data_IF_171166926654
#
_entry.id   IF_171166926654
#
_cell.length_a   1.000
_cell.length_b   1.000
_cell.length_c   1.000
_cell.angle_alpha   90.00
_cell.angle_beta   90.00
_cell.angle_gamma   90.00
#
_symmetry.space_group_name_H-M   'P 1'
#
loop_
_entity.id
_entity.type
_entity.pdbx_description
1 polymer ?
#
# COMPACT_ATOMS: atom_id res chain seq x y z
N UNK A 1 21.10 -11.89 6.13
CA UNK A 1 20.07 -11.27 5.20
C UNK A 1 20.66 -9.93 4.38
N UNK A 2 20.40 -9.90 2.92
CA UNK A 2 21.50 -8.64 2.07
C UNK A 2 20.44 -7.54 1.90
N UNK A 3 20.24 -6.64 3.02
CA UNK A 3 19.58 -5.04 2.48
C UNK A 3 20.04 -4.46 1.22
N UNK A 4 18.54 -4.20 0.48
CA UNK A 4 19.05 -3.43 -0.62
C UNK A 4 18.08 -2.10 -0.77
N UNK A 5 18.42 -1.03 -1.24
CA UNK A 5 18.15 0.34 -1.21
C UNK A 5 15.96 0.02 -1.63
N UNK A 6 15.64 0.70 -0.57
CA UNK A 6 14.01 0.17 -0.73
C UNK A 6 13.32 -0.31 0.77
N UNK A 7 14.40 -1.26 1.34
CA UNK A 7 14.20 -2.48 1.91
C UNK A 7 13.77 -0.99 3.40
N UNK A 8 12.60 -1.62 3.92
CA UNK A 8 12.55 -0.97 5.49
C UNK A 8 12.98 -1.64 6.36
N UNK A 9 13.79 -1.07 7.40
CA UNK A 9 14.44 -1.39 8.58
C UNK A 9 13.98 -1.01 9.84
N UNK A 10 14.34 -1.61 11.54
CA UNK A 10 14.12 -0.87 12.35
C UNK A 10 16.00 -1.10 12.87
N UNK A 11 16.01 0.38 13.23
CA UNK A 11 17.23 1.17 14.21
C UNK A 11 17.46 0.29 15.01
N UNK A 12 18.36 0.47 15.79
CA UNK A 12 18.48 -0.19 17.09
C UNK A 12 17.98 0.65 18.10
N UNK A 13 17.18 1.77 18.01
CA UNK A 13 16.61 2.77 19.00
C UNK A 13 15.37 2.12 18.49
N UNK A 14 15.05 1.42 17.52
CA UNK A 14 13.31 0.86 17.64
C UNK A 14 12.68 1.78 16.31
N UNK A 15 13.12 2.56 15.85
CA UNK A 15 12.52 3.72 14.83
C UNK A 15 12.63 3.27 13.15
N UNK A 16 11.73 3.50 12.92
CA UNK A 16 12.01 3.04 11.25
C UNK A 16 12.42 4.17 10.42
N UNK A 17 13.63 3.42 9.39
CA UNK A 17 14.09 3.61 8.40
C UNK A 17 14.33 2.89 6.83
N UNK A 18 14.39 3.21 5.83
CA UNK A 18 14.72 3.53 4.58
C UNK A 18 16.30 2.90 3.75
N UNK A 19 16.26 1.82 3.61
CA UNK A 19 17.76 1.78 3.31
C UNK A 19 17.75 2.71 1.77
N UNK A 20 18.69 3.20 1.72
CA UNK A 20 19.03 4.46 0.40
C UNK A 20 20.52 3.70 -0.66
N UNK A 21 20.63 2.99 0.05
CA UNK A 21 22.76 2.87 -0.66
C UNK A 21 23.10 2.35 0.57
N UNK A 22 24.60 1.98 -0.47
CA UNK A 22 25.49 1.30 0.58
C UNK A 22 26.65 1.74 0.33
N UNK A 23 27.30 2.15 1.79
CA UNK A 23 28.22 2.34 1.49
C UNK A 23 29.89 1.37 1.32
N UNK A 24 30.96 1.67 0.59
CA UNK A 24 32.25 1.31 0.54
C UNK A 24 32.51 0.39 1.80
N UNK A 25 32.01 0.98 3.07
CA UNK A 25 32.84 0.28 4.10
C UNK A 25 32.23 -1.15 4.52
N UNK A 26 30.90 -1.09 4.18
CA UNK A 26 30.02 -2.50 4.19
C UNK A 26 28.78 -1.74 4.98
N UNK A 27 28.51 -0.44 5.40
CA UNK A 27 27.84 -0.06 6.09
C UNK A 27 26.83 0.47 5.09
N UNK A 28 25.57 0.33 5.27
CA UNK A 28 23.99 0.80 4.61
C UNK A 28 23.67 2.43 4.72
N UNK A 29 23.34 3.42 3.95
CA UNK A 29 22.75 4.34 4.09
C UNK A 29 21.65 4.42 4.48
N UNK A 30 21.33 4.90 5.52
CA UNK A 30 19.22 5.02 6.35
C UNK A 30 19.21 6.27 5.89
N UNK A 31 17.73 6.52 5.40
CA UNK A 31 16.89 7.55 5.45
C UNK A 31 15.78 7.44 6.19
N UNK A 32 15.75 8.45 7.13
CA UNK A 32 14.66 8.37 8.09
C UNK A 32 13.17 9.65 8.06
N UNK A 33 13.54 10.23 6.92
CA UNK A 33 12.46 11.44 6.49
C UNK A 33 13.23 12.10 5.18
N UNK A 34 12.18 12.36 4.47
CA UNK A 34 12.26 12.35 2.71
C UNK A 34 11.42 11.50 1.88
N UNK A 35 11.76 12.07 0.33
CA UNK A 35 10.44 11.32 -0.41
C UNK A 35 11.49 9.75 -0.33
N UNK A 36 11.99 9.23 -0.43
CA UNK A 36 11.80 7.61 -0.15
C UNK A 36 11.87 7.29 0.68
N UNK A 37 11.70 7.64 1.83
CA UNK A 37 11.30 7.22 3.47
C UNK A 37 9.65 7.05 3.36
N UNK A 38 9.27 8.45 2.58
CA UNK A 38 7.39 8.49 2.77
C UNK A 38 7.11 7.75 1.77
N UNK A 39 8.18 7.41 0.56
CA UNK A 39 7.28 6.42 -0.18
C UNK A 39 7.90 5.14 -0.10
N UNK A 40 8.45 4.81 1.14
CA UNK A 40 8.78 3.25 1.45
C UNK A 40 7.82 3.30 1.87
N UNK A 41 7.33 4.17 3.08
CA UNK A 41 6.19 4.10 4.94
C UNK A 41 5.26 3.72 3.75
N UNK A 42 4.76 4.53 2.70
CA UNK A 42 3.38 4.58 1.79
C UNK A 42 2.52 3.45 1.12
N UNK A 43 4.19 2.45 0.17
CA UNK A 43 3.98 1.27 -0.71
C UNK A 43 5.44 0.62 -0.76
N UNK A 44 6.48 0.51 0.69
CA UNK A 44 7.12 -0.79 0.54
C UNK A 44 6.28 -1.35 0.35
N UNK A 45 5.39 -1.95 0.82
CA UNK A 45 4.90 -3.55 0.73
C UNK A 45 4.79 -3.98 -0.61
N UNK A 46 4.17 -2.79 -1.63
CA UNK A 46 4.53 -2.61 -3.40
C UNK A 46 5.65 -3.08 -3.66
N UNK A 47 6.46 -2.99 -3.30
CA UNK A 47 8.44 -3.53 -3.73
C UNK A 47 8.54 -4.45 -4.29
N UNK A 48 7.49 -5.68 -3.88
CA UNK A 48 7.46 -7.15 -4.80
C UNK A 48 6.94 -7.25 -6.01
N UNK A 49 6.10 -5.69 -6.40
CA UNK A 49 5.43 -5.88 -7.68
C UNK A 49 6.33 -5.54 -8.83
N UNK A 50 5.84 -6.33 -10.29
CA UNK A 50 6.66 -5.44 -11.20
C UNK A 50 6.57 -3.82 -11.15
N UNK A 51 7.41 -3.02 -12.04
CA UNK A 51 7.36 -1.80 -12.31
C UNK A 51 6.22 -1.19 -12.74
N UNK A 52 5.16 -1.89 -13.75
CA UNK A 52 3.77 -1.79 -14.28
C UNK A 52 3.01 -1.55 -13.52
N UNK A 53 2.76 -2.83 -12.59
CA UNK A 53 1.26 -2.85 -11.58
C UNK A 53 2.04 -1.74 -10.95
N UNK A 54 2.88 -1.79 -9.67
CA UNK A 54 3.63 -0.48 -8.83
C UNK A 54 2.97 0.38 -9.34
N UNK A 55 3.28 0.98 -10.78
CA UNK A 55 3.02 2.07 -11.10
C UNK A 55 1.36 2.22 -10.86
N UNK A 56 0.52 1.36 -11.78
CA UNK A 56 -0.70 1.29 -11.62
C UNK A 56 -1.03 1.68 -10.03
N UNK A 57 -0.68 0.52 -9.43
CA UNK A 57 -0.90 0.49 -7.85
C UNK A 57 -0.62 1.77 -7.04
N UNK A 58 0.31 2.43 -7.30
CA UNK A 58 0.71 4.11 -6.35
C UNK A 58 -0.12 5.26 -7.31
N UNK A 59 -0.43 4.89 -8.46
CA UNK A 59 -1.41 5.88 -8.87
C UNK A 59 -2.88 5.68 -8.31
N UNK A 60 -3.32 5.07 -8.54
CA UNK A 60 -4.68 4.72 -7.86
C UNK A 60 -4.85 4.83 -6.42
N UNK A 61 -3.42 4.58 -5.49
CA UNK A 61 -4.04 4.93 -4.25
C UNK A 61 -3.80 6.61 -3.58
N UNK A 62 -2.86 6.85 -4.82
CA UNK A 62 -2.79 8.41 -4.40
C UNK A 62 -3.71 9.28 -5.00
N UNK A 63 -4.52 8.83 -6.32
CA UNK A 63 -5.62 9.41 -6.41
C UNK A 63 -6.61 9.29 -5.01
N UNK A 64 -6.73 7.77 -4.43
CA UNK A 64 -7.60 7.48 -3.45
C UNK A 64 -7.20 8.33 -2.45
N UNK A 65 -6.09 8.91 -1.80
CA UNK A 65 -5.54 9.53 -0.62
C UNK A 65 -6.08 11.45 -0.72
N UNK A 66 -5.90 11.54 -2.06
CA UNK A 66 -6.79 12.90 -2.09
C UNK A 66 -8.15 13.38 -1.57
N UNK A 67 -8.80 11.79 -1.22
CA UNK A 67 -10.02 12.18 -0.64
C UNK A 67 -9.84 12.49 0.80
N UNK A 68 -10.64 13.24 1.16
CA UNK A 68 -10.42 13.10 2.89
C UNK A 68 -11.48 12.62 3.54
N UNK A 69 -12.53 11.77 3.05
CA UNK A 69 -13.07 11.11 4.23
C UNK A 69 -12.92 10.05 3.75
N UNK A 70 -12.85 8.72 4.86
CA UNK A 70 -12.08 7.30 4.15
C UNK A 70 -13.06 6.52 3.25
N UNK A 71 -14.18 7.24 3.66
CA UNK A 71 -15.35 5.93 2.94
C UNK A 71 -15.04 6.24 1.60
N UNK A 72 -15.01 7.43 0.74
CA UNK A 72 -14.63 7.89 -0.63
C UNK A 72 -13.37 7.31 -0.85
N UNK A 73 -12.46 6.80 0.06
CA UNK A 73 -10.99 6.55 -0.45
C UNK A 73 -11.23 4.95 -0.88
N UNK A 74 -11.76 4.39 -0.04
CA UNK A 74 -12.38 2.72 0.09
C UNK A 74 -13.27 2.55 -1.13
N UNK A 75 -14.25 3.54 -1.54
CA UNK A 75 -15.16 3.74 -2.88
C UNK A 75 -14.35 3.84 -3.72
N UNK A 76 -13.49 4.71 -4.19
CA UNK A 76 -12.23 5.13 -4.90
C UNK A 76 -11.67 3.42 -5.64
N UNK A 77 -11.06 2.70 -4.22
CA UNK A 77 -10.17 1.57 -4.09
C UNK A 77 -11.02 0.53 -5.29
N UNK A 78 -12.31 0.75 -4.37
CA UNK A 78 -13.57 -0.52 -4.73
C UNK A 78 -13.91 -0.19 -6.39
N UNK A 79 -14.18 0.59 -6.88
CA UNK A 79 -14.68 1.27 -8.29
C UNK A 79 -13.38 0.64 -8.94
N UNK A 80 -12.05 0.61 -8.80
CA UNK A 80 -10.75 0.65 -9.45
C UNK A 80 -10.99 -1.33 -9.54
N UNK A 81 -11.16 -1.71 -8.32
CA UNK A 81 -11.17 -3.71 -8.42
C UNK A 81 -12.44 -3.87 -8.97
N UNK A 82 -13.51 -3.38 -9.03
CA UNK A 82 -14.36 -3.89 -10.24
C UNK A 82 -14.25 -3.47 -11.94
N UNK A 83 -13.77 -2.42 -11.86
CA UNK A 83 -13.05 -1.86 -13.25
C UNK A 83 -11.84 -3.12 -13.88
N UNK A 84 -11.23 -3.97 -12.98
CA UNK A 84 -10.06 -4.27 -13.24
C UNK A 84 -10.59 -6.00 -13.20
N UNK A 85 -12.04 -6.14 -12.89
CA UNK A 85 -12.99 -7.24 -12.52
C UNK A 85 -11.82 -8.91 -12.29
N UNK A 86 -12.27 -9.74 -13.19
CA UNK A 86 -12.17 -10.88 -12.91
C UNK A 86 -10.69 -11.53 -13.54
N UNK A 87 -10.12 -10.25 -14.74
CA UNK A 87 -8.97 -10.44 -15.32
C UNK A 87 -7.70 -11.40 -14.84
N UNK A 88 -7.48 -12.61 -15.54
CA UNK A 88 -5.81 -13.39 -15.09
C UNK A 88 -4.90 -11.99 -14.94
N UNK A 89 -4.70 -11.58 -15.60
CA UNK A 89 -3.33 -10.30 -16.24
C UNK A 89 -3.33 -9.52 -14.94
N UNK A 90 -4.67 -9.30 -14.09
CA UNK A 90 -4.42 -7.88 -13.02
C UNK A 90 -4.85 -8.42 -11.79
N UNK A 91 -4.48 -9.78 -11.38
CA UNK A 91 -5.02 -10.23 -10.28
C UNK A 91 -4.15 -9.96 -9.24
N UNK A 92 -2.65 -9.66 -9.53
CA UNK A 92 -2.10 -9.34 -8.42
C UNK A 92 -2.21 -7.68 -8.06
N UNK A 93 -2.58 -7.00 -9.14
CA UNK A 93 -3.02 -5.39 -8.90
C UNK A 93 -3.98 -5.27 -7.87
N UNK A 94 -5.13 -5.90 -8.86
CA UNK A 94 -6.51 -5.95 -7.87
C UNK A 94 -6.00 -6.56 -6.13
N UNK A 95 -4.67 -7.99 -6.34
CA UNK A 95 -5.14 -8.29 -4.33
C UNK A 95 -4.63 -7.77 -3.89
N UNK A 96 -3.58 -6.09 -4.05
CA UNK A 96 -2.89 -5.34 -3.45
C UNK A 96 -4.21 -4.20 -3.48
N UNK A 97 -4.99 -3.40 -4.23
CA UNK A 97 -5.89 -2.47 -4.18
C UNK A 97 -7.27 -3.40 -3.14
N UNK A 98 -7.44 -4.60 -3.14
CA UNK A 98 -8.40 -5.10 -2.20
C UNK A 98 -7.35 -4.51 -0.59
N UNK A 99 -6.53 -5.25 -0.52
CA UNK A 99 -5.26 -5.23 0.69
C UNK A 99 -5.27 -4.06 1.24
N UNK A 100 -4.78 -2.74 0.11
CA UNK A 100 -5.34 -1.23 0.67
C UNK A 100 -6.24 -0.75 1.15
N UNK A 101 -7.43 -1.69 0.50
CA UNK A 101 -8.91 -1.04 0.81
C UNK A 101 -9.12 -1.69 2.20
N UNK A 102 -8.80 -2.34 2.70
CA UNK A 102 -8.60 -3.40 4.08
C UNK A 102 -8.41 -2.52 4.89
N UNK A 103 -7.05 -2.13 4.67
CA UNK A 103 -5.97 -1.61 5.61
C UNK A 103 -7.01 -0.41 5.87
N UNK A 104 -7.64 0.56 5.15
CA UNK A 104 -8.30 1.71 4.85
C UNK A 104 -9.27 1.22 6.46
N UNK A 105 -10.62 0.54 5.65
CA UNK A 105 -11.82 -0.19 6.02
C UNK A 105 -11.14 -0.53 7.70
N UNK A 106 -10.01 -1.32 8.59
CA UNK A 106 -9.87 -1.83 9.58
C UNK A 106 -9.07 -0.39 10.29
N UNK A 107 -8.41 0.43 9.66
CA UNK A 107 -7.61 1.35 10.52
C UNK A 107 -8.48 2.73 10.67
N UNK A 108 -9.54 3.39 9.89
CA UNK A 108 -10.60 4.27 10.26
C UNK A 108 -11.93 4.24 10.40
N UNK A 109 -11.89 2.32 10.61
CA UNK A 109 -13.32 1.75 11.13
C UNK A 109 -14.38 2.36 10.10
N UNK A 110 -14.25 2.09 9.02
CA UNK A 110 -15.16 2.63 7.68
C UNK A 110 -15.71 0.88 6.81
N UNK A 111 -16.59 1.00 6.39
CA UNK A 111 -17.44 0.36 5.31
C UNK A 111 -17.41 0.64 4.62
N UNK A 112 -17.32 -0.11 3.17
CA UNK A 112 -18.08 0.27 1.61
C UNK A 112 -19.79 0.32 2.12
N UNK A 113 -20.18 1.75 1.83
CA UNK A 113 -21.42 1.96 2.08
C UNK A 113 -22.36 1.52 0.71
N UNK A 114 -21.89 0.92 -0.50
CA UNK A 114 -22.85 0.05 -0.70
C UNK A 114 -22.64 -1.20 -0.42
N UNK A 115 -22.79 -1.80 0.79
CA UNK A 115 -22.58 -2.92 1.47
C UNK A 115 -23.80 -2.26 2.45
N UNK A 116 -24.75 -3.44 2.15
CA UNK A 116 -26.18 -3.63 3.47
C UNK A 116 -25.69 -4.24 4.12
N UNK A 117 -25.07 -4.29 5.07
CA UNK A 117 -25.12 -5.48 6.73
C UNK A 117 -26.72 -5.97 6.26
N UNK A 118 -26.79 -7.27 6.05
CA UNK A 118 -28.45 -7.74 6.45
C UNK A 118 -27.63 -9.13 7.21
N UNK A 119 -27.96 -8.77 8.49
CA UNK A 119 -27.78 -9.27 10.22
C UNK A 119 -28.60 -10.66 10.13
N UNK A 120 -29.34 -10.78 8.74
CA UNK A 120 -30.24 -12.08 8.69
C UNK A 120 -29.20 -13.40 8.70
N UNK A 121 -27.92 -12.91 7.76
CA UNK A 121 -27.37 -14.46 7.43
C UNK A 121 -25.85 -14.36 8.33
N UNK A 122 -26.17 -14.60 9.38
CA UNK A 122 -25.07 -15.32 10.06
C UNK A 122 -24.86 -16.45 9.95
N UNK A 123 -23.82 -17.47 9.09
CA UNK A 123 -23.99 -18.63 9.41
C UNK A 123 -23.30 -19.51 10.81
#
# INVERSE_FOLDING_TARGET
>A
MRFQPGDMVFTRDGRPAVVVGRKDTGHVKLERKGEAFEKTRHFGFANGLTPKVRTEYEKVVREARQEEAPEKRVSKIKAKVDEIGLDPKNWVLRRYLEGEMSFIMNSENVHPTTFVLDEKTIL
#
